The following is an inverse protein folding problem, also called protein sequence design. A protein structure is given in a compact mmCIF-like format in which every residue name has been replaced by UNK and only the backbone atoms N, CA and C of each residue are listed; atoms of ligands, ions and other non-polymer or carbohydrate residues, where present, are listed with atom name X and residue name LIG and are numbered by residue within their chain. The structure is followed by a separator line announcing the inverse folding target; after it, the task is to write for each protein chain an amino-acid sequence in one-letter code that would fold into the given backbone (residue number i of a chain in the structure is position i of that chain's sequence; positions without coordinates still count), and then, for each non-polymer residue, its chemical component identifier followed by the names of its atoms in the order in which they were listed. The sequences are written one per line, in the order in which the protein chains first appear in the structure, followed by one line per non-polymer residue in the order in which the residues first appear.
data_IF_818631722784
#
_entry.id   IF_818631722784
#
_cell.length_a   1.000
_cell.length_b   1.000
_cell.length_c   1.000
_cell.angle_alpha   90.00
_cell.angle_beta   90.00
_cell.angle_gamma   90.00
#
_symmetry.space_group_name_H-M   'P 1'
#
loop_
_entity.id
_entity.type
_entity.pdbx_description
1 polymer ?
#
# COMPACT_ATOMS: atom_id res chain seq x y z
N UNK A 1 17.64 -33.93 5.62
CA UNK A 1 17.16 -32.21 5.50
C UNK A 1 17.13 -31.52 4.91
N UNK A 2 17.90 -31.61 3.38
CA UNK A 2 18.06 -30.84 2.53
C UNK A 2 17.11 -30.94 1.12
N UNK A 3 16.57 -32.43 1.17
CA UNK A 3 15.30 -32.98 0.31
C UNK A 3 13.88 -32.02 1.23
N UNK A 4 13.70 -32.06 2.22
CA UNK A 4 12.13 -31.84 2.47
C UNK A 4 12.09 -29.94 3.11
N UNK A 5 13.05 -29.11 2.88
CA UNK A 5 13.42 -27.89 2.34
C UNK A 5 12.70 -27.61 1.24
N UNK A 6 13.69 -28.76 0.01
CA UNK A 6 13.39 -28.15 -1.01
C UNK A 6 11.79 -28.17 -1.28
N UNK A 7 11.54 -29.35 -0.63
CA UNK A 7 9.91 -30.07 -0.95
C UNK A 7 9.07 -29.07 -0.67
N UNK A 8 9.24 -28.71 0.91
CA UNK A 8 8.42 -27.08 1.24
C UNK A 8 8.46 -26.04 0.31
N UNK A 9 9.84 -25.68 -0.29
CA UNK A 9 9.59 -24.47 -1.08
C UNK A 9 9.03 -24.46 -2.16
N UNK A 10 9.39 -25.61 -3.15
CA UNK A 10 8.43 -26.00 -4.07
C UNK A 10 6.94 -26.13 -3.86
N UNK A 11 6.36 -26.45 -3.08
CA UNK A 11 5.05 -26.17 -2.45
C UNK A 11 4.44 -25.06 -1.93
N UNK A 12 5.29 -23.73 -1.48
CA UNK A 12 5.11 -23.31 -1.52
C UNK A 12 4.76 -21.84 -2.53
N UNK A 13 6.08 -22.00 -3.63
CA UNK A 13 6.15 -21.62 -4.62
C UNK A 13 4.76 -21.93 -5.62
N UNK A 14 4.22 -23.21 -5.55
CA UNK A 14 3.09 -23.70 -6.69
C UNK A 14 1.88 -23.17 -5.82
N UNK A 15 1.90 -22.93 -4.94
CA UNK A 15 0.38 -22.57 -4.15
C UNK A 15 0.66 -20.95 -4.29
N UNK A 16 1.95 -20.32 -4.55
CA UNK A 16 1.63 -18.73 -4.55
C UNK A 16 1.30 -18.11 -6.12
N UNK A 17 1.59 -18.97 -6.85
CA UNK A 17 1.59 -19.04 -8.25
C UNK A 17 -0.06 -19.43 -9.02
N UNK A 18 -0.66 -20.24 -8.35
CA UNK A 18 -2.08 -20.67 -8.36
C UNK A 18 -2.55 -19.63 -7.98
N UNK A 19 -2.13 -18.81 -6.44
CA UNK A 19 -3.43 -17.54 -6.03
C UNK A 19 -2.99 -16.87 -6.80
N UNK A 20 -1.82 -16.58 -7.45
CA UNK A 20 -1.82 -15.04 -8.07
C UNK A 20 -2.62 -14.95 -9.31
N UNK A 21 -2.26 -16.56 -10.05
CA UNK A 21 -3.19 -16.42 -11.22
C UNK A 21 -4.80 -16.37 -11.20
N UNK A 22 -5.31 -16.70 -9.74
CA UNK A 22 -6.80 -16.67 -9.39
C UNK A 22 -7.04 -15.06 -9.41
N UNK A 23 -6.36 -14.72 -8.48
CA UNK A 23 -6.41 -13.48 -8.32
C UNK A 23 -7.03 -12.05 -9.31
N UNK A 24 -5.74 -12.64 -10.66
CA UNK A 24 -5.63 -12.03 -11.86
C UNK A 24 -7.16 -12.21 -12.71
N UNK A 25 -7.25 -13.38 -12.48
CA UNK A 25 -8.22 -13.95 -13.35
C UNK A 25 -9.20 -13.38 -12.98
N UNK A 26 -9.59 -13.07 -11.69
CA UNK A 26 -10.50 -12.44 -11.00
C UNK A 26 -10.69 -10.80 -11.46
N UNK A 27 -9.87 -10.28 -11.75
CA UNK A 27 -9.65 -8.74 -11.58
C UNK A 27 -10.36 -8.76 -12.98
N UNK A 28 -9.24 -9.36 -13.79
CA UNK A 28 -9.66 -9.33 -15.36
C UNK A 28 -11.10 -9.73 -16.01
N UNK A 29 -11.74 -10.66 -15.12
CA UNK A 29 -13.18 -10.96 -15.04
C UNK A 29 -13.87 -9.58 -14.41
N UNK A 30 -13.67 -9.13 -13.63
CA UNK A 30 -14.14 -8.07 -13.20
C UNK A 30 -14.33 -6.83 -13.89
N UNK A 31 -12.61 -6.25 -14.56
CA UNK A 31 -12.73 -5.56 -15.37
C UNK A 31 -13.43 -5.61 -16.64
N UNK A 32 -13.92 -6.44 -16.83
CA UNK A 32 -14.74 -6.99 -18.31
C UNK A 32 -16.47 -7.60 -17.97
N UNK A 33 -17.00 -7.18 -16.35
CA UNK A 33 -18.06 -6.95 -16.56
C UNK A 33 -18.85 -5.57 -16.77
N UNK A 34 -19.93 -5.70 -17.02
CA UNK A 34 -20.66 -4.40 -17.66
C UNK A 34 -21.14 -3.65 -16.40
N UNK A 35 -20.77 -3.71 -15.31
CA UNK A 35 -21.32 -2.64 -14.45
C UNK A 35 -19.53 -2.35 -14.18
N UNK A 36 -19.77 -0.72 -13.84
CA UNK A 36 -17.97 -0.05 -13.82
C UNK A 36 -17.52 -0.86 -12.64
N UNK A 37 -16.62 -1.21 -12.04
CA UNK A 37 -15.91 -1.49 -11.56
C UNK A 37 -14.42 -0.31 -10.80
N UNK A 38 -14.75 0.23 -9.73
CA UNK A 38 -13.67 0.74 -8.84
C UNK A 38 -13.14 0.47 -8.23
N UNK A 39 -11.47 0.12 -8.18
CA UNK A 39 -10.97 -0.65 -7.33
C UNK A 39 -9.91 0.38 -6.38
N UNK A 40 -10.34 0.30 -4.65
CA UNK A 40 -10.06 0.89 -3.74
C UNK A 40 -8.43 0.01 -3.17
N UNK A 41 -7.40 0.76 -2.80
CA UNK A 41 -6.11 -0.25 -2.51
C UNK A 41 -6.11 0.42 -0.88
N UNK A 42 -6.41 -0.85 0.29
CA UNK A 42 -6.13 -0.09 1.61
C UNK A 42 -5.49 -1.06 2.23
N UNK A 43 -4.81 -0.42 2.82
CA UNK A 43 -3.59 -0.97 4.02
C UNK A 43 -3.38 -0.11 4.96
N UNK A 44 -1.82 -0.57 5.81
CA UNK A 44 -1.79 -0.03 7.04
C UNK A 44 -0.28 0.63 7.27
N UNK A 45 0.52 1.61 7.07
CA UNK A 45 2.23 1.42 7.41
C UNK A 45 2.15 2.35 8.97
N UNK A 46 3.16 1.97 9.48
CA UNK A 46 3.39 2.53 10.67
C UNK A 46 4.83 2.91 10.46
N UNK A 47 4.87 4.74 10.97
CA UNK A 47 5.68 5.61 11.24
C UNK A 47 6.48 5.56 12.44
N UNK A 48 7.61 5.64 12.55
CA UNK A 48 8.24 5.46 13.77
C UNK A 48 8.84 6.95 13.96
N UNK A 49 8.67 7.50 14.87
CA UNK A 49 9.07 9.63 15.23
C UNK A 49 10.85 9.26 15.24
N UNK A 50 11.22 7.77 15.67
CA UNK A 50 12.54 7.80 15.78
C UNK A 50 13.27 7.33 14.63
N UNK A 51 13.28 6.96 13.29
CA UNK A 51 13.35 7.00 12.01
C UNK A 51 14.17 8.07 11.79
N UNK A 52 15.09 8.59 11.62
CA UNK A 52 15.69 9.62 11.16
C UNK A 52 16.20 8.98 9.80
N UNK A 53 16.74 9.60 8.68
CA UNK A 53 17.23 9.49 7.59
C UNK A 53 18.61 9.13 7.56
N UNK A 54 19.52 7.93 7.35
CA UNK A 54 20.76 7.36 8.04
C UNK A 54 21.95 8.02 7.28
N UNK A 55 21.62 8.71 6.46
CA UNK A 55 22.64 9.31 5.49
C UNK A 55 22.17 10.94 5.53
N UNK A 56 23.44 11.74 5.72
CA UNK A 56 23.00 13.24 5.16
C UNK A 56 24.05 14.16 4.31
N UNK A 57 23.85 14.85 3.78
CA UNK A 57 25.18 15.86 2.59
C UNK A 57 25.38 16.75 3.58
N UNK A 58 26.90 16.92 4.13
CA UNK A 58 27.44 17.66 4.73
C UNK A 58 28.64 19.00 4.21
N UNK A 59 29.29 19.52 4.06
CA UNK A 59 30.98 19.70 4.03
C UNK A 59 31.82 18.85 4.48
N UNK A 60 32.22 19.08 2.74
CA UNK A 60 33.22 17.86 2.86
C UNK A 60 34.42 17.83 4.12
N UNK A 61 34.56 16.20 4.29
CA UNK A 61 35.46 17.00 5.91
C UNK A 61 34.88 16.94 7.33
N UNK A 62 33.39 17.39 7.40
CA UNK A 62 32.58 17.43 8.60
C UNK A 62 31.07 16.28 8.31
N UNK A 63 31.18 15.93 9.20
CA UNK A 63 30.04 15.02 9.80
C UNK A 63 28.97 15.53 9.56
N UNK A 64 27.64 14.36 8.80
CA UNK A 64 26.45 15.43 8.55
C UNK A 64 25.54 14.51 10.17
N UNK A 65 25.37 15.65 11.18
CA UNK A 65 24.59 15.44 11.88
C UNK A 65 23.38 16.67 12.46
N UNK A 66 22.56 15.20 12.90
CA UNK A 66 20.84 15.78 13.31
C UNK A 66 21.07 15.15 14.77
N UNK A 67 20.38 16.60 15.45
CA UNK A 67 19.75 16.31 16.85
C UNK A 67 18.45 15.81 16.86
N UNK A 68 18.38 14.59 17.19
CA UNK A 68 17.22 14.23 16.82
C UNK A 68 16.97 14.03 18.38
N UNK A 69 15.41 14.18 19.03
CA UNK A 69 14.62 14.10 20.67
C UNK A 69 14.94 12.90 20.97
N UNK A 70 15.71 12.73 21.79
CA UNK A 70 15.64 11.55 23.02
C UNK A 70 14.09 10.94 23.13
N UNK A 71 13.18 11.00 22.65
CA UNK A 71 11.74 10.38 22.62
C UNK A 71 11.78 9.06 22.14
N UNK A 72 11.84 7.89 23.29
CA UNK A 72 10.82 6.35 22.72
C UNK A 72 9.68 7.27 22.54
N UNK A 73 9.40 7.50 21.10
CA UNK A 73 8.15 7.83 20.63
C UNK A 73 7.37 6.81 20.11
N UNK A 74 6.22 6.57 20.52
CA UNK A 74 5.10 5.29 20.14
C UNK A 74 4.97 5.25 18.30
N UNK A 75 4.68 4.72 17.91
CA UNK A 75 4.89 4.00 16.64
C UNK A 75 3.30 4.83 16.59
N UNK A 76 2.92 5.33 15.51
CA UNK A 76 1.87 6.13 14.70
C UNK A 76 2.00 4.92 13.60
N UNK A 77 0.58 4.66 13.39
CA UNK A 77 -0.07 4.00 12.21
C UNK A 77 -1.05 4.77 11.30
N UNK A 78 -0.68 4.55 10.29
CA UNK A 78 -1.45 6.29 9.31
C UNK A 78 -2.43 4.18 8.67
N UNK A 79 -3.17 4.27 8.66
CA UNK A 79 -4.41 3.53 7.56
C UNK A 79 -4.75 4.22 6.48
N UNK A 80 -4.83 4.01 5.47
CA UNK A 80 -5.29 4.64 4.10
C UNK A 80 -5.48 3.80 2.55
N UNK A 81 -6.80 4.31 2.63
CA UNK A 81 -7.42 3.99 1.14
C UNK A 81 -7.45 5.23 -0.15
N UNK A 82 -6.92 4.24 -1.27
CA UNK A 82 -6.48 5.51 -2.35
C UNK A 82 -7.17 4.42 -3.93
N UNK A 83 -7.60 5.24 -4.34
CA UNK A 83 -8.32 5.14 -5.57
C UNK A 83 -7.68 5.18 -7.07
N UNK A 84 -7.65 5.30 -7.88
CA UNK A 84 -7.40 5.84 -9.56
C UNK A 84 -7.58 7.90 -9.21
N UNK A 85 -8.42 8.29 -8.52
CA UNK A 85 -9.12 9.88 -8.19
C UNK A 85 -8.02 10.30 -7.02
N UNK A 86 -7.12 9.14 -6.50
CA UNK A 86 -6.52 9.72 -5.57
C UNK A 86 -6.61 9.41 -4.09
N UNK A 87 -5.97 9.93 -2.86
CA UNK A 87 -6.40 9.42 -1.88
C UNK A 87 -7.54 9.52 -1.40
N UNK A 88 -8.74 8.45 -0.90
CA UNK A 88 -9.64 8.20 -0.67
C UNK A 88 -10.18 9.08 0.54
N UNK A 89 -9.38 8.01 1.84
CA UNK A 89 -9.68 7.95 3.23
C UNK A 89 -8.16 7.73 4.25
N UNK A 90 -8.05 8.48 4.95
CA UNK A 90 -6.83 7.98 5.43
C UNK A 90 -7.45 8.29 6.91
N UNK A 91 -6.71 7.85 8.12
CA UNK A 91 -6.41 7.90 9.37
C UNK A 91 -5.26 7.63 10.29
N UNK A 92 -4.87 8.67 10.83
CA UNK A 92 -3.91 7.89 11.80
C UNK A 92 -4.00 8.00 13.08
N UNK A 93 -3.85 6.96 13.62
CA UNK A 93 -3.72 6.13 15.29
C UNK A 93 -2.29 5.87 15.56
N UNK A 94 -2.66 6.25 17.01
CA UNK A 94 -1.44 6.43 17.64
C UNK A 94 -1.48 4.55 18.16
N UNK A 95 -0.31 4.04 17.98
CA UNK A 95 -0.21 2.84 18.30
C UNK A 95 -0.69 1.73 17.13
N UNK A 96 -0.88 0.33 16.96
CA UNK A 96 -1.37 -0.45 16.25
C UNK A 96 -2.58 0.08 15.70
N UNK A 97 -2.94 -0.39 14.54
CA UNK A 97 -4.08 -0.97 14.02
C UNK A 97 -4.75 -2.46 14.69
N UNK A 98 -5.93 -2.28 14.82
CA UNK A 98 -6.52 -3.15 15.37
C UNK A 98 -8.18 -3.43 14.27
N UNK A 99 -8.77 -4.71 14.80
CA UNK A 99 -10.04 -4.72 14.29
C UNK A 99 -11.02 -3.56 14.15
N UNK A 100 -11.34 -2.89 15.60
CA UNK A 100 -12.38 -2.27 15.39
C UNK A 100 -11.66 -0.74 15.13
N UNK A 101 -10.83 -0.60 14.79
CA UNK A 101 -10.32 0.19 14.05
C UNK A 101 -10.43 -0.09 12.52
N UNK A 102 -10.57 -1.16 11.99
CA UNK A 102 -10.39 -1.31 10.76
C UNK A 102 -12.26 -1.18 10.66
N UNK A 103 -12.91 -1.26 11.04
CA UNK A 103 -14.44 -1.64 11.20
C UNK A 103 -14.51 -0.09 10.98
N UNK A 104 -14.26 0.54 12.09
CA UNK A 104 -14.13 2.13 12.19
C UNK A 104 -13.84 2.73 10.60
N UNK A 105 -13.00 2.42 9.96
CA UNK A 105 -12.21 3.33 9.15
C UNK A 105 -13.41 2.43 7.88
N UNK A 106 -13.69 0.93 7.85
CA UNK A 106 -14.58 0.88 7.11
C UNK A 106 -15.95 1.70 6.77
N UNK A 107 -16.12 1.87 7.64
CA UNK A 107 -17.88 2.70 8.05
C UNK A 107 -17.48 3.65 7.63
N UNK A 108 -16.41 4.53 8.02
CA UNK A 108 -16.33 5.71 7.45
C UNK A 108 -16.36 6.02 6.01
N UNK A 109 -15.17 4.38 5.13
CA UNK A 109 -15.52 4.38 3.61
C UNK A 109 -16.87 4.24 2.97
N UNK A 110 -17.40 3.46 3.83
CA UNK A 110 -19.08 3.58 2.80
C UNK A 110 -19.84 4.78 3.30
N UNK A 111 -19.66 5.57 4.36
CA UNK A 111 -20.59 6.88 4.01
C UNK A 111 -19.85 8.21 2.84
N UNK A 112 -19.00 7.60 2.67
CA UNK A 112 -17.81 8.40 1.76
C UNK A 112 -18.29 8.17 0.22
N UNK A 113 -18.92 6.85 0.38
CA UNK A 113 -18.90 5.95 -1.00
C UNK A 113 -20.32 6.25 -1.35
N UNK A 114 -20.80 6.33 -0.84
CA UNK A 114 -22.87 6.35 -0.56
C UNK A 114 -23.16 8.10 -1.15
N UNK A 115 -22.58 8.77 -0.55
CA UNK A 115 -22.21 10.21 -0.85
C UNK A 115 -21.60 9.97 -2.63
N UNK A 116 -21.22 9.59 -3.04
CA UNK A 116 -20.74 9.71 -4.22
C UNK A 116 -21.29 9.13 -5.15
N UNK A 117 -21.73 7.77 -4.95
CA UNK A 117 -22.57 7.01 -5.43
C UNK A 117 -24.05 7.16 -5.44
N UNK A 118 -24.43 8.31 -5.76
CA UNK A 118 -26.02 8.54 -5.55
C UNK A 118 -26.73 7.50 -6.34
N UNK A 119 -26.42 7.14 -7.55
CA UNK A 119 -27.25 6.26 -8.53
C UNK A 119 -26.92 4.83 -8.28
N UNK A 120 -26.25 4.27 -7.51
CA UNK A 120 -25.98 2.77 -7.22
C UNK A 120 -25.45 2.00 -8.56
N UNK A 121 -24.89 3.02 -9.35
CA UNK A 121 -24.45 2.20 -10.63
C UNK A 121 -23.12 1.63 -10.93
N UNK A 122 -21.72 1.81 -9.44
CA UNK A 122 -20.69 1.19 -9.24
C UNK A 122 -20.38 0.10 -8.41
N UNK A 123 -19.77 -0.68 -8.49
CA UNK A 123 -19.14 -1.57 -7.44
C UNK A 123 -17.76 -0.84 -7.48
N UNK A 124 -17.41 -1.47 -5.98
CA UNK A 124 -16.04 -0.86 -5.71
C UNK A 124 -15.78 -2.48 -5.01
N UNK A 125 -14.18 -2.53 -5.66
CA UNK A 125 -13.50 -3.44 -5.15
C UNK A 125 -12.52 -3.12 -4.16
N UNK A 126 -12.35 -3.61 -2.49
CA UNK A 126 -11.56 -3.03 -1.80
C UNK A 126 -10.00 -4.69 -1.87
N UNK A 127 -8.95 -3.84 -2.50
CA UNK A 127 -7.68 -4.75 -2.78
C UNK A 127 -6.92 -4.58 -1.42
N UNK A 128 -6.83 -5.65 -1.08
CA UNK A 128 -6.05 -5.91 0.41
C UNK A 128 -5.30 -6.74 0.73
N UNK A 129 -4.08 -6.62 1.73
CA UNK A 129 -2.94 -7.56 1.61
C UNK A 129 -4.20 -8.61 2.72
N UNK A 130 -3.01 -10.01 2.51
CA UNK A 130 -3.47 -11.04 3.04
C UNK A 130 -3.26 -11.55 4.43
N UNK A 131 -3.24 -10.23 5.43
CA UNK A 131 -2.48 -10.85 6.94
C UNK A 131 -4.17 -11.19 7.80
N UNK A 132 -4.19 -11.91 8.70
CA UNK A 132 -5.01 -13.02 9.39
C UNK A 132 -5.83 -11.77 9.88
N UNK A 133 -5.32 -10.79 10.50
CA UNK A 133 -6.67 -9.86 10.84
C UNK A 133 -7.46 -9.12 9.62
N UNK A 134 -7.46 -8.76 8.67
CA UNK A 134 -7.83 -8.39 7.89
C UNK A 134 -9.03 -9.41 7.01
N UNK A 135 -8.80 -10.59 7.72
CA UNK A 135 -9.68 -12.31 7.74
C UNK A 135 -10.44 -12.60 8.74
N UNK A 136 -10.58 -11.87 9.56
CA UNK A 136 -11.25 -12.05 11.04
C UNK A 136 -12.44 -12.06 10.54
N UNK A 137 -13.89 -12.43 11.32
CA UNK A 137 -14.92 -13.20 11.18
C UNK A 137 -15.98 -11.53 10.99
N UNK A 138 -15.52 -10.44 12.07
CA UNK A 138 -16.04 -9.34 12.12
C UNK A 138 -15.79 -8.56 10.70
N UNK A 139 -14.88 -8.21 9.94
CA UNK A 139 -14.42 -7.95 8.44
C UNK A 139 -14.99 -8.52 7.57
N UNK A 140 -15.20 -9.73 7.57
CA UNK A 140 -16.06 -10.79 7.01
C UNK A 140 -17.27 -10.57 7.04
N UNK A 141 -17.95 -10.49 8.16
CA UNK A 141 -19.32 -10.02 8.16
C UNK A 141 -19.77 -8.84 8.21
N UNK A 142 -19.09 -7.62 8.14
CA UNK A 142 -19.21 -6.30 7.48
C UNK A 142 -18.81 -6.17 6.02
N UNK A 143 -18.48 -6.83 5.06
CA UNK A 143 -18.49 -7.12 3.70
C UNK A 143 -19.75 -7.77 3.36
N UNK A 144 -20.47 -8.79 3.89
CA UNK A 144 -21.63 -9.43 3.72
C UNK A 144 -22.51 -8.51 3.57
N UNK A 145 -22.91 -7.78 4.73
CA UNK A 145 -23.98 -6.59 5.05
C UNK A 145 -23.56 -5.31 4.37
N UNK A 146 -22.44 -5.22 3.74
CA UNK A 146 -22.64 -3.84 2.63
C UNK A 146 -21.85 -4.79 0.81
N UNK A 147 -22.94 -4.96 0.05
CA UNK A 147 -22.88 -5.95 -0.93
C UNK A 147 -22.40 -4.82 -2.59
N UNK A 148 -22.59 -3.40 -2.27
CA UNK A 148 -21.65 -2.64 -3.17
C UNK A 148 -19.85 -2.69 -2.97
N UNK A 149 -19.75 -3.83 -2.28
CA UNK A 149 -18.16 -3.70 -1.94
C UNK A 149 -17.63 -5.61 -1.93
N UNK A 150 -17.03 -5.48 -2.74
CA UNK A 150 -16.31 -6.82 -3.31
C UNK A 150 -14.66 -6.60 -2.51
N UNK A 151 -14.65 -7.60 -1.89
CA UNK A 151 -13.50 -7.97 -1.00
C UNK A 151 -12.47 -8.67 -2.08
N UNK A 152 -11.52 -8.57 -2.53
CA UNK A 152 -10.52 -9.10 -3.17
C UNK A 152 -9.15 -9.22 -2.57
N UNK A 153 -8.21 -10.20 -1.87
CA UNK A 153 -7.00 -10.44 -1.24
C UNK A 153 -6.16 -10.89 -1.84
N UNK A 154 -4.79 -9.67 -1.86
CA UNK A 154 -3.41 -10.00 -2.91
C UNK A 154 -3.05 -11.24 -1.99
N UNK A 155 -1.92 -12.10 -3.43
CA UNK A 155 -1.48 -13.58 -2.71
C UNK A 155 -0.45 -12.57 -1.64
N UNK A 156 -0.07 -13.46 -0.94
CA UNK A 156 0.83 -13.34 0.02
C UNK A 156 2.24 -13.08 -0.66
N UNK A 157 3.36 -12.11 0.03
CA UNK A 157 4.69 -11.63 -0.33
C UNK A 157 4.20 -10.80 -1.71
N UNK A 158 3.13 -10.08 -1.85
CA UNK A 158 3.12 -9.78 -3.37
C UNK A 158 3.06 -7.96 -3.40
N UNK A 159 3.88 -7.53 -2.60
CA UNK A 159 3.71 -5.81 -2.19
C UNK A 159 4.05 -5.45 -3.86
N UNK A 160 4.57 -5.89 -4.91
CA UNK A 160 4.45 -5.13 -6.18
C UNK A 160 3.04 -5.26 -7.14
N UNK A 161 2.17 -5.61 -6.15
CA UNK A 161 0.66 -5.71 -6.99
C UNK A 161 0.06 -4.80 -6.35
N UNK A 162 0.41 -4.08 -5.13
CA UNK A 162 -0.05 -2.89 -4.04
C UNK A 162 0.53 -1.55 -4.44
N UNK A 163 -0.52 -1.15 -5.15
CA UNK A 163 0.40 0.54 -5.25
C UNK A 163 0.03 1.01 -4.18
N UNK A 164 -0.82 1.08 -3.31
CA UNK A 164 -0.81 1.44 -1.85
C UNK A 164 0.79 1.48 -1.53
N UNK A 165 1.70 0.62 -1.16
CA UNK A 165 3.28 0.24 -0.76
C UNK A 165 4.18 1.63 -1.74
N UNK A 166 3.48 2.20 -2.94
CA UNK A 166 4.53 2.69 -3.37
C UNK A 166 3.82 4.08 -3.18
N UNK A 167 2.38 4.50 -2.75
CA UNK A 167 2.01 5.41 -1.93
C UNK A 167 2.67 5.77 -0.65
N UNK A 168 2.43 5.17 0.75
CA UNK A 168 3.18 5.06 1.20
C UNK A 168 4.80 5.00 1.30
N UNK A 169 5.57 4.68 0.41
CA UNK A 169 6.69 4.78 0.45
C UNK A 169 6.89 6.79 -0.35
N UNK A 170 6.17 7.18 -1.01
CA UNK A 170 5.98 8.62 -1.61
C UNK A 170 5.83 9.57 -0.04
N UNK A 171 4.96 9.17 0.69
CA UNK A 171 4.25 9.49 1.31
C UNK A 171 4.97 10.13 2.83
N UNK A 172 5.99 8.98 3.06
CA UNK A 172 6.84 8.65 3.86
C UNK A 172 7.81 10.11 3.75
N UNK A 173 8.64 10.17 2.20
CA UNK A 173 9.29 11.31 2.05
C UNK A 173 8.48 12.73 2.13
N UNK A 174 7.17 12.57 2.34
CA UNK A 174 6.53 14.26 1.93
C UNK A 174 6.51 14.51 3.48
N UNK A 175 5.94 13.48 4.59
CA UNK A 175 6.02 13.54 5.53
C UNK A 175 7.80 14.37 6.28
N UNK A 176 9.09 13.00 5.99
CA UNK A 176 10.26 13.46 6.20
C UNK A 176 10.51 15.53 5.68
N UNK A 177 9.96 15.76 4.84
CA UNK A 177 10.39 17.07 4.22
C UNK A 177 9.61 18.20 4.95
N UNK A 178 8.04 17.99 5.06
CA UNK A 178 7.43 18.70 6.24
C UNK A 178 7.96 18.93 7.21
N UNK A 179 8.49 17.64 7.91
CA UNK A 179 8.82 18.42 9.47
C UNK A 179 10.49 18.58 9.49
N UNK A 180 11.43 18.60 8.31
CA UNK A 180 12.56 19.30 8.30
C UNK A 180 12.48 20.42 7.96
N UNK A 181 11.30 20.91 7.05
CA UNK A 181 11.78 22.71 6.59
C UNK A 181 10.82 23.48 7.19
N UNK A 182 9.44 23.09 8.02
CA UNK A 182 8.36 23.39 8.49
C UNK A 182 8.17 23.24 10.10
N UNK A 183 9.05 22.53 10.57
CA UNK A 183 8.87 21.98 12.15
C UNK A 183 7.64 21.45 12.30
N UNK A 184 6.52 21.23 11.58
CA UNK A 184 4.89 20.67 11.59
C UNK A 184 4.98 19.66 12.51
N UNK A 185 3.91 19.59 13.62
CA UNK A 185 3.54 18.47 14.05
C UNK A 185 3.60 17.35 13.44
N UNK A 186 3.95 16.04 13.82
CA UNK A 186 4.07 14.93 13.11
C UNK A 186 2.87 14.62 12.48
N UNK A 187 1.49 14.18 12.98
CA UNK A 187 0.03 14.25 12.86
C UNK A 187 0.11 15.54 11.27
N UNK A 188 -0.07 16.37 12.38
CA UNK A 188 -0.33 17.12 10.65
C UNK A 188 0.57 17.39 9.54
N UNK A 189 1.75 16.66 9.89
CA UNK A 189 2.69 16.50 8.24
C UNK A 189 2.39 15.32 8.18
N UNK A 190 1.48 14.60 8.40
CA UNK A 190 1.19 12.92 7.87
C UNK A 190 -0.25 13.14 7.15
N UNK A 191 -1.52 14.20 7.57
CA UNK A 191 -2.16 14.68 6.61
C UNK A 191 -1.59 15.38 5.51
N UNK A 192 -1.18 16.54 5.53
CA UNK A 192 -0.44 17.54 4.63
C UNK A 192 0.52 16.60 3.74
N UNK A 193 1.01 15.46 4.10
CA UNK A 193 1.27 14.59 3.13
C UNK A 193 0.83 13.91 2.34
N UNK A 194 -0.21 13.39 2.86
CA UNK A 194 -1.64 12.95 1.65
C UNK A 194 -1.85 13.65 1.15
N UNK A 195 -2.13 15.18 1.32
CA UNK A 195 -2.93 16.23 0.33
C UNK A 195 -2.00 16.90 -0.66
N UNK A 196 -0.64 16.58 -0.33
CA UNK A 196 0.01 16.87 -1.83
C UNK A 196 0.51 15.45 -2.49
N UNK A 197 -0.30 14.48 -2.27
CA UNK A 197 -0.24 13.50 -3.62
C UNK A 197 -1.29 13.68 -4.07
N UNK A 198 -0.99 13.75 -5.91
CA UNK A 198 -2.20 13.82 -6.49
C UNK A 198 -2.35 12.73 -6.95
N UNK A 199 -3.62 12.78 -7.89
CA UNK A 199 -4.10 11.67 -8.69
C UNK A 199 -3.30 10.87 -9.81
N UNK A 200 -2.66 11.49 -10.36
CA UNK A 200 -1.66 11.28 -11.32
C UNK A 200 -0.65 10.56 -10.89
N UNK A 201 -0.10 10.89 -9.92
CA UNK A 201 0.97 9.80 -9.07
C UNK A 201 0.24 8.56 -8.86
N UNK A 202 -0.44 8.90 -8.27
CA UNK A 202 -1.70 7.19 -7.79
C UNK A 202 -1.63 6.87 -9.12
N UNK A 203 -2.50 6.86 -9.94
CA UNK A 203 -2.78 6.48 -11.64
C UNK A 203 -1.07 5.68 -12.16
N UNK A 204 -0.43 6.42 -11.54
CA UNK A 204 0.88 5.60 -12.07
C UNK A 204 1.43 4.62 -11.45
N UNK A 205 1.66 4.37 -10.53
CA UNK A 205 1.35 3.54 -9.33
C UNK A 205 0.43 1.70 -9.87
N UNK A 206 -0.95 2.60 -10.03
CA UNK A 206 -1.74 1.62 -10.53
C UNK A 206 -1.25 1.00 -11.97
N UNK A 207 -0.56 1.62 -12.36
CA UNK A 207 -0.53 0.93 -13.86
C UNK A 207 1.01 0.35 -13.66
N UNK A 208 1.78 0.86 -12.93
CA UNK A 208 3.50 0.07 -12.72
C UNK A 208 2.88 -1.40 -12.05
N UNK A 209 1.69 -1.75 -11.02
CA UNK A 209 1.59 -2.52 -10.44
C UNK A 209 0.90 -3.68 -11.38
N UNK A 210 -0.06 -3.27 -12.11
CA UNK A 210 -0.87 -4.04 -13.56
C UNK A 210 -0.07 -4.17 -14.56
N UNK A 211 1.47 -3.56 -14.76
CA UNK A 211 2.32 -4.20 -15.25
C UNK A 211 3.28 -5.74 -15.11
N UNK A 212 2.59 -5.74 -14.01
CA UNK A 212 3.20 -7.32 -13.68
C UNK A 212 2.06 -8.71 -13.89
N UNK A 213 0.84 -8.26 -13.95
CA UNK A 213 -0.20 -9.25 -14.70
C UNK A 213 0.02 -10.03 -15.45
N UNK A 214 0.51 -9.90 -16.75
CA UNK A 214 1.10 -10.56 -17.53
C UNK A 214 1.97 -11.49 -16.91
N UNK A 215 3.29 -10.78 -16.38
CA UNK A 215 3.99 -11.78 -15.84
C UNK A 215 3.74 -13.29 -14.77
N UNK A 216 2.57 -12.24 -14.27
CA UNK A 216 1.79 -13.48 -12.75
C UNK A 216 1.52 -14.78 -13.79
N UNK A 217 -0.02 -14.33 -14.81
CA UNK A 217 -0.64 -14.74 -15.69
C UNK A 217 0.08 -15.80 -16.52
N UNK A 218 1.44 -15.53 -16.46
CA UNK A 218 2.77 -16.41 -17.51
C UNK A 218 3.56 -17.45 -16.46
N UNK A 219 3.19 -17.69 -15.39
CA UNK A 219 3.78 -18.25 -14.30
C UNK A 219 5.40 -17.97 -14.14
N UNK A 220 5.86 -16.71 -14.60
CA UNK A 220 7.19 -16.13 -14.39
C UNK A 220 7.27 -15.82 -13.10
N UNK A 221 8.96 -16.69 -12.80
CA UNK A 221 9.41 -15.52 -11.22
C UNK A 221 9.41 -13.95 -11.20
N UNK A 222 8.93 -13.73 -10.18
CA UNK A 222 9.24 -12.37 -9.89
C UNK A 222 9.95 -12.07 -8.48
N UNK A 223 10.85 -11.54 -9.02
CA UNK A 223 12.27 -11.23 -8.10
C UNK A 223 11.45 -9.91 -7.27
N UNK A 224 11.44 -10.10 -6.29
CA UNK A 224 10.32 -8.58 -5.48
C UNK A 224 11.66 -7.56 -5.52
N UNK A 225 11.23 -6.71 -6.03
CA UNK A 225 12.11 -5.20 -6.17
C UNK A 225 13.60 -4.99 -6.43
N UNK A 226 14.43 -6.04 -6.35
CA UNK A 226 16.00 -6.17 -6.33
C UNK A 226 16.37 -6.27 -7.89
N UNK A 227 15.82 -6.96 -8.59
CA UNK A 227 16.54 -7.37 -10.42
C UNK A 227 15.30 -6.11 -11.30
N UNK A 228 14.61 -5.54 -11.08
CA UNK A 228 13.96 -4.65 -12.05
C UNK A 228 14.66 -3.37 -12.27
N UNK A 229 15.38 -3.33 -13.25
CA UNK A 229 16.11 -1.85 -13.95
C UNK A 229 15.05 -0.94 -14.11
N UNK A 230 14.08 -0.56 -13.12
CA UNK A 230 13.19 0.50 -13.28
C UNK A 230 13.82 1.74 -13.81
N UNK A 231 15.17 1.74 -13.79
CA UNK A 231 15.85 3.07 -14.43
C UNK A 231 16.86 2.63 -15.59
N UNK A 232 15.77 2.75 -17.13
CA UNK A 232 16.78 2.49 -18.47
C UNK A 232 18.15 3.19 -18.29
N UNK A 233 18.93 3.55 -17.19
CA UNK A 233 20.37 4.53 -17.44
C UNK A 233 20.97 4.43 -15.91
N UNK A 234 21.64 3.46 -16.01
CA UNK A 234 22.24 2.81 -14.83
C UNK A 234 23.57 4.03 -14.12
N UNK A 235 23.74 5.18 -15.05
CA UNK A 235 24.15 5.98 -14.91
C UNK A 235 23.63 7.25 -13.87
N UNK A 236 22.22 6.85 -14.54
CA UNK A 236 21.12 7.71 -13.44
C UNK A 236 20.77 7.70 -11.90
N UNK A 237 21.40 6.35 -11.63
CA UNK A 237 21.68 6.01 -10.46
C UNK A 237 22.65 6.58 -9.26
N UNK A 238 23.86 7.26 -9.74
CA UNK A 238 24.74 7.97 -9.39
C UNK A 238 24.24 9.38 -8.53
N UNK A 239 23.30 9.81 -9.52
CA UNK A 239 23.37 11.33 -9.13
C UNK A 239 22.29 11.58 -7.83
N UNK A 240 21.41 10.21 -7.33
CA UNK A 240 20.52 10.12 -6.51
C UNK A 240 21.19 9.56 -5.49
N UNK A 241 22.47 9.40 -4.93
CA UNK A 241 22.71 8.96 -3.61
C UNK A 241 23.51 9.88 -3.12
#
# INVERSE_FOLDING_TARGET
TFLHVNVLYTKSMLNYTILSFTVFQRVLQMDAEAIPQEYIYIDEAGFNLTKVRRRGRNIIGQRAIINVPGQRGGNITLCAAITQNGVLLRHANMGPYNTAHILTFLDRLQNIITAVNQMHQMQFTVVWDNVSFHRSALVQNWFQHHQQFTLLYLPPYSPFLNPIEEFFSAWRWKVYDLRLQAQVPLIQAMEEACDQIDAVAVQGWIRHSRRFFPRCLANEDIACDVDEILWPDPARRRDDV
#
